data_IF_606618500961
#
_entry.id   IF_606618500961
#
_cell.length_a   1.000
_cell.length_b   1.000
_cell.length_c   1.000
_cell.angle_alpha   90.00
_cell.angle_beta   90.00
_cell.angle_gamma   90.00
#
_symmetry.space_group_name_H-M   'P 1'
#
loop_
_entity.id
_entity.type
_entity.pdbx_description
1 polymer ?
#
# COMPACT_ATOMS: atom_id res chain seq x y z
N UNK A 1 9.61 1.77 -44.09
CA UNK A 1 9.38 2.70 -42.90
C UNK A 1 8.59 2.48 -41.80
N UNK A 2 7.65 2.01 -42.53
CA UNK A 2 6.10 1.71 -41.27
C UNK A 2 6.15 0.71 -40.03
N UNK A 3 6.68 -0.30 -40.26
CA UNK A 3 7.18 -1.31 -39.62
C UNK A 3 7.87 -0.26 -37.89
N UNK A 4 9.32 0.19 -38.29
CA UNK A 4 9.88 0.86 -37.19
C UNK A 4 8.74 2.07 -36.21
N UNK A 5 8.08 2.52 -37.37
CA UNK A 5 6.99 3.62 -36.35
C UNK A 5 6.06 2.48 -35.94
N UNK A 6 5.61 1.51 -35.72
CA UNK A 6 4.92 0.03 -35.52
C UNK A 6 5.37 0.33 -33.84
N UNK A 7 6.68 -0.14 -34.02
CA UNK A 7 7.27 -0.64 -32.98
C UNK A 7 7.65 0.41 -31.78
N UNK A 8 8.16 1.57 -32.28
CA UNK A 8 8.44 3.04 -31.46
C UNK A 8 6.99 3.42 -30.68
N UNK A 9 5.85 3.50 -31.51
CA UNK A 9 4.71 3.37 -30.57
C UNK A 9 3.98 2.50 -30.33
N UNK A 10 4.58 1.36 -30.17
CA UNK A 10 4.34 -0.08 -28.80
C UNK A 10 4.98 0.28 -27.80
N UNK A 11 6.55 0.44 -27.66
CA UNK A 11 7.49 0.86 -26.50
C UNK A 11 6.98 2.35 -25.95
N UNK A 12 6.60 3.24 -26.38
CA UNK A 12 5.45 3.89 -25.71
C UNK A 12 4.34 4.14 -25.02
N UNK A 13 3.97 3.05 -25.77
CA UNK A 13 2.37 2.48 -25.03
C UNK A 13 2.47 1.86 -23.43
N UNK A 14 3.72 0.57 -24.08
CA UNK A 14 3.93 -0.37 -22.58
C UNK A 14 4.89 0.49 -21.40
N UNK A 15 5.65 1.70 -21.88
CA UNK A 15 6.42 2.67 -20.37
C UNK A 15 5.18 3.13 -19.91
N UNK A 16 4.16 3.59 -20.77
CA UNK A 16 3.18 4.60 -19.92
C UNK A 16 1.99 4.03 -18.99
N UNK A 17 1.97 2.35 -19.56
CA UNK A 17 1.15 1.57 -19.07
C UNK A 17 1.59 1.03 -17.33
N UNK A 18 3.58 0.78 -17.44
CA UNK A 18 4.31 0.12 -16.82
C UNK A 18 4.66 1.40 -15.55
N UNK A 19 4.61 2.67 -16.01
CA UNK A 19 4.73 3.67 -15.30
C UNK A 19 3.45 3.96 -14.31
N UNK A 20 2.39 4.04 -14.89
CA UNK A 20 1.02 3.48 -14.08
C UNK A 20 0.90 2.28 -12.90
N UNK A 21 1.45 1.03 -13.60
CA UNK A 21 1.34 -0.20 -12.55
C UNK A 21 2.24 -0.21 -11.67
N UNK A 22 3.57 0.51 -11.89
CA UNK A 22 4.88 1.01 -10.78
C UNK A 22 3.91 1.74 -9.95
N UNK A 23 3.55 3.16 -10.24
CA UNK A 23 3.04 4.49 -9.35
C UNK A 23 2.12 3.66 -8.44
N UNK A 24 0.82 3.61 -9.09
CA UNK A 24 -0.41 3.48 -8.67
C UNK A 24 -1.10 1.94 -7.91
N UNK A 25 -0.19 0.88 -9.08
CA UNK A 25 -0.86 -0.38 -8.77
C UNK A 25 -1.71 -0.62 -9.73
N UNK A 26 -2.39 -1.89 -9.59
CA UNK A 26 -3.90 -2.42 -10.44
C UNK A 26 -4.71 -3.37 -9.47
N UNK A 27 -5.65 -3.53 -8.79
CA UNK A 27 -6.12 -4.18 -7.95
C UNK A 27 -7.59 -5.16 -8.99
N UNK A 28 -7.18 -5.77 -9.30
CA UNK A 28 -8.21 -7.31 -10.12
C UNK A 28 -8.95 -7.72 -9.18
N UNK A 29 -10.64 -7.96 -9.65
CA UNK A 29 -11.39 -8.84 -8.87
C UNK A 29 -11.79 -9.75 -9.70
N UNK A 30 -11.64 -10.89 -10.07
CA UNK A 30 -12.17 -11.80 -10.78
C UNK A 30 -12.87 -13.24 -9.94
N UNK A 31 -14.03 -13.80 -10.41
CA UNK A 31 -14.40 -15.17 -10.16
C UNK A 31 -14.24 -16.22 -10.77
N UNK A 32 -13.78 -17.23 -10.60
CA UNK A 32 -13.85 -18.51 -11.04
C UNK A 32 -14.90 -19.46 -10.68
N UNK A 33 -15.20 -20.69 -11.22
CA UNK A 33 -15.84 -21.56 -10.95
C UNK A 33 -15.60 -22.88 -11.62
N UNK A 34 -15.35 -24.07 -10.90
CA UNK A 34 -14.63 -25.21 -11.12
C UNK A 34 -16.22 -26.32 -11.28
N UNK A 35 -16.12 -26.80 -12.85
CA UNK A 35 -17.64 -27.29 -13.06
C UNK A 35 -16.53 -28.89 -13.85
N UNK A 36 -17.42 -30.30 -12.87
CA UNK A 36 -17.02 -31.49 -13.05
C UNK A 36 -18.42 -32.15 -14.01
N UNK A 37 -18.24 -32.51 -15.22
CA UNK A 37 -20.06 -33.10 -15.57
C UNK A 37 -21.03 -31.85 -15.41
N UNK A 38 -20.69 -31.53 -15.45
CA UNK A 38 -21.61 -30.04 -15.34
C UNK A 38 -22.38 -29.89 -13.69
N UNK A 39 -21.92 -29.80 -12.86
CA UNK A 39 -22.03 -29.56 -11.38
C UNK A 39 -21.07 -28.94 -11.22
N UNK A 40 -20.79 -27.57 -9.96
CA UNK A 40 -20.31 -26.52 -9.73
C UNK A 40 -19.40 -27.29 -8.54
N UNK A 41 -18.65 -27.59 -8.49
CA UNK A 41 -17.56 -28.19 -7.47
C UNK A 41 -17.06 -26.87 -6.68
N UNK A 42 -16.47 -26.11 -7.05
CA UNK A 42 -15.67 -25.29 -6.55
C UNK A 42 -15.60 -23.79 -6.69
N UNK A 43 -15.69 -22.70 -5.94
CA UNK A 43 -16.40 -20.98 -6.51
C UNK A 43 -15.12 -20.47 -5.49
N UNK A 44 -14.67 -19.81 -6.85
CA UNK A 44 -13.47 -19.08 -6.12
C UNK A 44 -13.21 -17.30 -6.50
N UNK A 45 -13.79 -16.64 -4.84
CA UNK A 45 -13.64 -15.24 -5.40
C UNK A 45 -12.16 -14.59 -5.23
N UNK A 46 -11.90 -14.33 -6.49
CA UNK A 46 -9.88 -13.75 -6.89
C UNK A 46 -10.04 -12.15 -6.61
N UNK A 47 -9.21 -11.87 -5.82
CA UNK A 47 -8.90 -10.46 -5.63
C UNK A 47 -7.08 -10.39 -5.43
N UNK A 48 -6.78 -9.89 -6.72
CA UNK A 48 -5.27 -9.66 -6.45
C UNK A 48 -5.07 -8.30 -6.62
N UNK A 49 -3.55 -8.02 -6.48
CA UNK A 49 -3.14 -6.71 -6.20
C UNK A 49 -1.91 -6.74 -6.88
N UNK A 50 -1.56 -5.64 -7.67
CA UNK A 50 -0.24 -5.56 -8.79
C UNK A 50 0.22 -4.46 -8.16
N UNK A 51 1.68 -4.49 -7.88
CA UNK A 51 2.31 -3.04 -7.64
C UNK A 51 3.43 -3.39 -7.79
N UNK A 52 4.28 -2.18 -7.46
CA UNK A 52 5.56 -1.79 -7.35
C UNK A 52 6.18 -2.93 -6.00
N UNK A 53 7.29 -3.28 -5.81
CA UNK A 53 8.06 -4.47 -5.02
C UNK A 53 7.67 -3.53 -3.83
N UNK A 54 8.67 -2.18 -3.52
CA UNK A 54 8.65 -1.19 -2.81
C UNK A 54 7.66 -0.50 -2.03
N UNK A 55 6.55 -0.16 -3.09
CA UNK A 55 5.00 0.01 -2.86
C UNK A 55 4.57 -0.88 -1.25
N UNK A 56 4.55 -2.75 -2.16
CA UNK A 56 4.02 -3.24 -1.24
C UNK A 56 5.10 -3.81 0.20
N UNK A 57 6.38 -3.35 -0.16
CA UNK A 57 6.86 -3.66 1.27
C UNK A 57 6.62 -2.15 2.20
N UNK A 58 6.31 -1.11 1.82
CA UNK A 58 6.34 0.02 2.75
C UNK A 58 4.42 -0.26 2.77
N UNK A 59 3.84 -0.53 2.63
CA UNK A 59 2.74 -1.49 2.78
C UNK A 59 2.69 -1.85 3.97
N UNK A 60 3.18 -2.71 3.80
CA UNK A 60 3.67 -4.19 4.77
C UNK A 60 3.94 -3.53 6.19
N UNK A 61 5.15 -2.67 6.23
CA UNK A 61 5.80 -1.93 7.52
C UNK A 61 4.87 -0.63 7.98
N UNK A 62 4.21 -0.19 7.08
CA UNK A 62 2.78 0.62 7.53
C UNK A 62 1.82 0.15 9.13
N UNK A 63 1.91 -1.03 8.97
CA UNK A 63 0.80 -2.07 9.67
C UNK A 63 1.67 -2.50 10.87
N UNK A 64 2.99 -1.84 10.89
CA UNK A 64 3.82 -1.71 12.64
C UNK A 64 4.38 -1.15 13.30
N UNK A 65 2.85 0.09 13.17
CA UNK A 65 3.77 1.00 14.38
C UNK A 65 2.61 1.05 14.92
N UNK A 66 2.92 -0.26 15.99
CA UNK A 66 2.69 -0.24 17.15
C UNK A 66 3.16 0.65 18.04
N UNK A 67 1.92 1.58 18.31
CA UNK A 67 2.25 2.63 19.38
C UNK A 67 2.73 1.85 20.47
N UNK A 68 4.26 1.89 21.02
CA UNK A 68 4.76 1.04 22.16
C UNK A 68 4.43 2.41 23.36
N UNK A 69 4.24 1.48 24.22
CA UNK A 69 4.06 2.70 25.77
C UNK A 69 5.18 3.39 25.89
N UNK A 70 6.11 3.06 25.80
CA UNK A 70 7.43 3.54 25.65
C UNK A 70 7.29 4.97 25.14
N UNK A 71 7.34 5.17 23.85
CA UNK A 71 6.58 6.88 23.06
C UNK A 71 5.97 7.31 23.80
N UNK A 72 4.62 6.94 24.35
CA UNK A 72 3.52 7.42 25.42
C UNK A 72 4.29 7.82 26.68
N UNK A 73 4.65 7.03 27.15
CA UNK A 73 5.55 7.58 28.57
C UNK A 73 6.51 8.50 29.02
N UNK A 74 7.35 8.66 27.69
CA UNK A 74 8.10 9.73 27.28
C UNK A 74 7.48 10.97 27.43
N UNK A 75 6.21 11.26 26.29
CA UNK A 75 5.66 12.31 25.73
C UNK A 75 4.47 12.90 27.33
N UNK A 76 4.07 11.70 27.97
CA UNK A 76 3.82 12.11 29.10
C UNK A 76 4.71 12.64 29.96
N UNK A 77 5.69 12.19 30.30
CA UNK A 77 6.67 12.82 31.35
C UNK A 77 7.11 14.79 30.65
N UNK A 78 7.41 14.49 29.08
CA UNK A 78 7.28 15.89 28.64
C UNK A 78 6.42 17.08 29.29
N UNK A 79 5.25 16.15 28.97
CA UNK A 79 4.04 17.34 28.95
C UNK A 79 3.88 17.48 30.79
N UNK A 80 4.08 16.55 31.70
CA UNK A 80 4.14 17.01 33.03
C UNK A 80 5.18 18.20 33.78
N UNK A 81 6.04 17.82 33.21
CA UNK A 81 7.30 18.61 33.02
C UNK A 81 6.93 20.10 32.83
N UNK A 82 6.27 20.12 31.69
CA UNK A 82 6.00 21.57 31.16
C UNK A 82 4.82 22.31 32.28
N UNK A 83 3.71 21.31 32.90
CA UNK A 83 2.60 21.97 33.45
C UNK A 83 3.07 21.97 35.20
N UNK A 84 4.36 21.32 35.11
CA UNK A 84 4.75 21.31 36.70
C UNK A 84 5.17 22.09 37.55
N UNK A 85 5.30 23.46 37.27
CA UNK A 85 5.99 24.63 38.16
C UNK A 85 4.92 25.60 38.57
N UNK A 86 3.77 25.31 39.15
CA UNK A 86 3.07 26.79 40.01
C UNK A 86 3.76 27.85 40.70
N UNK A 87 4.82 27.57 40.89
CA UNK A 87 5.75 28.54 42.02
C UNK A 87 6.64 29.67 41.45
N UNK A 88 6.83 29.31 40.21
CA UNK A 88 7.51 30.49 39.25
C UNK A 88 7.42 32.10 39.02
N UNK A 89 5.81 32.20 39.31
CA UNK A 89 5.58 33.75 39.23
C UNK A 89 4.90 34.21 40.23
N UNK A 90 5.29 33.86 41.13
CA UNK A 90 5.23 34.76 42.73
C UNK A 90 6.63 35.71 42.93
N UNK A 91 6.44 37.02 42.09
CA UNK A 91 6.89 38.55 43.11
C UNK A 91 6.04 38.93 43.75
#
# INVERSE_FOLDING_TARGET
MALRESIEKKDIALIDILDVILDKGVAIKADLVISIAGVDLVYLDLRLLIASVESLVQAQQGKRKAVSSEEFDKQREELIDATGQPDKWKN
#
